data_IF_309583755354
#
_entry.id   IF_309583755354
#
_cell.length_a   1.000
_cell.length_b   1.000
_cell.length_c   1.000
_cell.angle_alpha   90.00
_cell.angle_beta   90.00
_cell.angle_gamma   90.00
#
_symmetry.space_group_name_H-M   'P 1'
#
loop_
_entity.id
_entity.type
_entity.pdbx_description
1 polymer ?
#
# COMPACT_ATOMS: atom_id res chain seq x y z
N UNK A 1 -6.72 24.89 23.71
CA UNK A 1 -6.34 23.31 23.71
C UNK A 1 -6.07 22.68 24.77
N UNK A 2 -6.68 22.01 25.80
CA UNK A 2 -6.45 21.47 26.86
C UNK A 2 -5.73 20.45 27.17
N UNK A 3 -4.17 20.58 27.99
CA UNK A 3 -3.86 19.44 28.79
C UNK A 3 -4.26 17.89 28.39
N UNK A 4 -4.45 17.30 27.42
CA UNK A 4 -4.52 16.24 27.20
C UNK A 4 -3.12 15.16 28.06
N UNK A 5 -3.21 14.84 29.89
CA UNK A 5 -2.95 14.55 30.70
C UNK A 5 -1.31 13.83 29.73
N UNK A 6 -0.29 14.03 30.73
CA UNK A 6 0.76 13.22 30.19
C UNK A 6 0.66 11.16 30.30
N UNK A 7 -0.65 11.03 31.23
CA UNK A 7 -1.40 9.63 31.17
C UNK A 7 -2.02 9.14 29.94
N UNK A 8 -2.54 10.07 29.53
CA UNK A 8 -3.33 9.88 27.90
C UNK A 8 -2.60 9.54 26.80
N UNK A 9 -1.65 10.51 26.58
CA UNK A 9 -0.96 10.53 25.45
C UNK A 9 -0.46 9.07 25.60
N UNK A 10 0.38 8.65 26.73
CA UNK A 10 0.73 7.29 26.93
C UNK A 10 -0.13 6.25 26.49
N UNK A 11 -1.19 6.32 27.16
CA UNK A 11 -2.50 5.27 26.71
C UNK A 11 -2.98 5.10 25.92
N UNK A 12 -2.53 6.23 24.68
CA UNK A 12 -3.33 6.19 23.15
C UNK A 12 -2.04 5.64 22.40
N UNK A 13 -1.38 5.92 22.80
CA UNK A 13 0.45 4.91 22.35
C UNK A 13 0.09 3.39 22.40
N UNK A 14 -0.38 2.92 23.66
CA UNK A 14 -0.42 1.74 23.96
C UNK A 14 -1.19 1.23 23.58
N UNK A 15 -2.46 2.05 23.23
CA UNK A 15 -3.79 1.17 22.88
C UNK A 15 -3.22 0.81 20.89
N UNK A 16 -2.91 1.96 20.54
CA UNK A 16 -2.23 2.00 18.87
C UNK A 16 -1.53 1.01 18.94
N UNK A 17 -0.09 0.35 19.49
CA UNK A 17 0.46 -0.53 19.64
C UNK A 17 -0.19 -2.34 19.76
N UNK A 18 -1.27 -2.37 20.71
CA UNK A 18 -1.95 -2.88 20.49
C UNK A 18 -3.19 -3.65 19.15
N UNK A 19 -3.44 -2.25 18.53
CA UNK A 19 -4.84 -2.15 16.87
C UNK A 19 -2.93 -2.84 15.90
N UNK A 20 -1.99 -2.45 16.37
CA UNK A 20 -1.21 -2.84 15.24
C UNK A 20 -0.88 -4.18 15.22
N UNK A 21 -0.90 -4.89 16.26
CA UNK A 21 -0.26 -6.52 16.82
C UNK A 21 -1.65 -6.76 16.35
N UNK A 22 -3.02 -6.43 16.51
CA UNK A 22 -4.20 -7.21 16.15
C UNK A 22 -3.99 -6.97 14.84
N UNK A 23 -3.72 -6.04 13.95
CA UNK A 23 -3.54 -6.17 12.44
C UNK A 23 -2.61 -6.62 12.10
N UNK A 24 -1.06 -7.14 12.68
CA UNK A 24 -0.50 -7.60 12.18
C UNK A 24 -0.60 -9.86 12.27
N UNK A 25 -1.30 -9.73 13.27
CA UNK A 25 -1.78 -10.97 13.57
C UNK A 25 -3.07 -11.58 12.42
N UNK A 26 -3.81 -10.18 11.91
CA UNK A 26 -4.95 -10.96 10.92
C UNK A 26 -3.91 -10.83 9.34
N UNK A 27 -3.02 -10.20 9.39
CA UNK A 27 -1.83 -10.20 8.04
C UNK A 27 -1.25 -11.37 8.16
N UNK A 28 -0.41 -11.75 9.09
CA UNK A 28 0.27 -13.11 9.44
C UNK A 28 -1.20 -14.26 9.06
N UNK A 29 -2.23 -14.52 9.20
CA UNK A 29 -3.30 -15.08 9.56
C UNK A 29 -3.68 -15.58 7.60
N UNK A 30 -4.02 -14.12 7.57
CA UNK A 30 -4.12 -14.02 5.74
C UNK A 30 -3.46 -14.40 4.56
N UNK A 31 -1.71 -14.07 4.72
CA UNK A 31 -0.65 -14.72 4.23
C UNK A 31 -0.48 -16.20 4.17
N UNK A 32 -0.70 -16.68 5.64
CA UNK A 32 -0.34 -18.22 5.33
C UNK A 32 -1.69 -18.67 5.06
N UNK A 33 -3.25 -18.28 5.05
CA UNK A 33 -4.01 -18.59 4.60
C UNK A 33 -3.93 -18.38 2.76
N UNK A 34 -3.80 -17.82 2.59
CA UNK A 34 -3.45 -17.80 0.93
C UNK A 34 -2.32 -18.45 0.34
N UNK A 35 -0.89 -18.61 1.11
CA UNK A 35 0.47 -19.74 1.08
C UNK A 35 0.05 -20.73 0.91
N UNK A 36 -0.77 -21.17 1.86
CA UNK A 36 -1.07 -23.01 2.08
C UNK A 36 -2.36 -23.11 0.92
N UNK A 37 -3.44 -22.40 0.65
CA UNK A 37 -4.07 -23.40 -0.31
C UNK A 37 -3.95 -22.39 -1.65
N UNK A 38 -2.90 -21.74 -2.01
CA UNK A 38 -3.13 -21.09 -3.37
C UNK A 38 -1.64 -22.05 -4.03
N UNK A 39 -1.54 -22.75 -4.83
CA UNK A 39 0.36 -22.84 -5.51
C UNK A 39 0.42 -21.81 -6.18
N UNK A 40 1.24 -20.71 -5.47
CA UNK A 40 1.64 -19.15 -6.02
C UNK A 40 3.27 -19.41 -6.58
N UNK A 41 3.18 -18.99 -7.61
CA UNK A 41 4.55 -18.62 -8.62
C UNK A 41 5.64 -17.88 -7.46
N UNK A 42 7.00 -18.40 -7.43
CA UNK A 42 8.04 -17.99 -6.83
C UNK A 42 8.04 -16.56 -6.54
N UNK A 43 8.10 -15.49 -7.38
CA UNK A 43 8.34 -14.03 -7.16
C UNK A 43 6.80 -13.53 -6.66
N UNK A 44 5.79 -13.97 -6.72
CA UNK A 44 4.71 -13.67 -5.85
C UNK A 44 4.98 -14.18 -4.74
N UNK A 45 5.40 -15.08 -3.71
CA UNK A 45 5.77 -16.02 -2.54
C UNK A 45 7.24 -14.49 -2.24
N UNK A 46 7.85 -14.04 -2.84
CA UNK A 46 9.05 -13.24 -2.33
C UNK A 46 8.41 -12.38 -1.89
N UNK A 47 7.49 -11.52 -2.54
CA UNK A 47 6.85 -10.45 -2.48
C UNK A 47 6.27 -10.02 -1.47
N UNK A 48 5.25 -11.43 -1.17
CA UNK A 48 4.41 -11.36 0.52
C UNK A 48 5.62 -11.58 1.31
N UNK A 49 7.02 -12.17 1.15
CA UNK A 49 7.69 -12.54 2.59
C UNK A 49 8.56 -11.06 2.83
N UNK A 50 8.91 -10.68 1.48
CA UNK A 50 9.52 -9.09 1.82
C UNK A 50 8.50 -8.13 2.45
N UNK A 51 7.09 -8.35 1.98
CA UNK A 51 5.97 -6.74 3.13
C UNK A 51 6.04 -7.97 4.57
N UNK A 52 5.98 -9.00 4.27
CA UNK A 52 6.08 -9.71 5.73
C UNK A 52 7.05 -8.94 6.86
N UNK A 53 8.02 -9.13 6.16
CA UNK A 53 9.33 -9.10 6.98
C UNK A 53 9.72 -7.61 6.90
N UNK A 54 9.08 -6.63 5.86
CA UNK A 54 9.23 -5.12 6.58
C UNK A 54 8.30 -5.00 7.92
N UNK A 55 6.86 -5.09 7.39
CA UNK A 55 5.88 -5.21 8.53
C UNK A 55 6.53 -6.10 9.72
N UNK A 56 7.16 -7.27 9.81
CA UNK A 56 7.95 -7.67 10.93
C UNK A 56 8.64 -6.06 11.87
N UNK A 57 9.56 -5.93 11.09
CA UNK A 57 10.63 -4.66 11.20
C UNK A 57 9.65 -3.81 12.13
N UNK A 58 8.89 -3.60 11.03
CA UNK A 58 7.87 -1.98 11.79
C UNK A 58 7.34 -2.39 13.09
N UNK A 59 6.65 -3.41 13.85
CA UNK A 59 5.99 -3.92 14.69
C UNK A 59 7.08 -3.77 15.66
N UNK A 60 8.38 -4.21 15.54
CA UNK A 60 9.57 -4.20 16.20
C UNK A 60 9.94 -2.94 16.63
N UNK A 61 9.94 -1.92 15.69
CA UNK A 61 10.01 -0.16 16.19
C UNK A 61 9.05 0.76 16.60
N UNK A 62 7.72 0.34 16.56
CA UNK A 62 6.52 0.22 17.46
C UNK A 62 6.42 -0.28 18.68
N UNK A 63 6.87 -1.44 18.77
CA UNK A 63 7.10 -1.70 20.14
C UNK A 63 7.79 -1.52 20.95
N UNK A 64 8.95 -0.99 20.53
CA UNK A 64 10.39 -0.66 21.12
C UNK A 64 10.18 1.09 21.32
N UNK A 65 9.45 1.71 20.50
CA UNK A 65 9.11 3.42 20.42
C UNK A 65 8.13 3.47 21.82
N UNK A 66 6.97 2.37 22.12
CA UNK A 66 5.66 2.49 22.91
C UNK A 66 6.81 1.57 24.24
N UNK A 67 7.73 1.17 24.24
CA UNK A 67 8.57 0.68 25.23
C UNK A 67 9.31 1.71 25.83
N UNK A 68 9.87 2.46 25.27
CA UNK A 68 10.80 3.58 25.37
C UNK A 68 10.06 4.55 26.25
N UNK A 69 8.47 4.87 25.81
CA UNK A 69 8.22 6.17 25.69
C UNK A 69 7.35 5.87 27.96
N UNK A 70 7.16 4.29 27.61
CA UNK A 70 6.00 3.93 29.25
C UNK A 70 7.48 4.01 29.84
N UNK A 71 8.62 3.57 30.30
CA UNK A 71 9.63 3.53 30.77
C UNK A 71 10.26 4.72 31.36
N UNK A 72 10.51 5.83 30.49
CA UNK A 72 10.93 7.10 30.59
C UNK A 72 9.90 8.16 31.13
N UNK A 73 8.52 7.93 30.70
CA UNK A 73 7.29 8.47 30.98
C UNK A 73 7.60 10.15 29.84
N UNK A 74 6.73 10.78 29.44
CA UNK A 74 6.52 11.28 28.40
C UNK A 74 7.30 12.86 28.63
N UNK A 75 7.73 13.14 29.93
CA UNK A 75 8.60 13.79 29.91
C UNK A 75 9.66 14.19 29.93
N UNK A 76 10.57 13.11 30.03
CA UNK A 76 11.88 12.50 30.12
C UNK A 76 11.85 11.65 29.04
N UNK A 77 11.59 11.46 27.73
CA UNK A 77 11.46 11.18 26.38
C UNK A 77 11.89 11.72 25.45
N UNK A 78 13.71 11.65 25.36
CA UNK A 78 14.40 11.97 24.56
C UNK A 78 14.30 11.70 22.92
N UNK A 79 14.17 12.85 22.12
CA UNK A 79 13.95 12.41 20.67
C UNK A 79 14.87 11.27 20.28
N UNK A 80 16.08 11.95 21.00
CA UNK A 80 17.54 11.30 20.31
C UNK A 80 18.12 10.01 20.28
N UNK A 81 16.66 9.49 21.75
CA UNK A 81 16.77 7.79 21.81
C UNK A 81 15.64 7.11 20.67
N UNK A 82 14.87 7.74 20.27
CA UNK A 82 13.77 6.95 19.13
C UNK A 82 14.35 7.47 18.15
N UNK A 83 15.09 8.31 17.49
CA UNK A 83 15.89 8.40 16.28
C UNK A 83 15.73 7.08 15.50
N UNK A 84 16.18 6.50 15.88
CA UNK A 84 16.17 5.23 14.79
C UNK A 84 14.85 4.40 14.41
N UNK A 85 14.52 4.42 15.50
CA UNK A 85 12.70 3.88 15.58
C UNK A 85 12.28 4.59 14.77
N UNK A 86 11.61 6.07 14.61
CA UNK A 86 11.20 6.83 13.57
C UNK A 86 11.49 6.58 11.87
N UNK A 87 13.09 6.56 11.96
CA UNK A 87 13.68 6.58 10.29
C UNK A 87 12.73 4.44 10.11
N UNK A 88 13.28 4.16 11.05
CA UNK A 88 13.79 2.32 10.59
C UNK A 88 11.96 2.22 10.54
N UNK A 89 10.47 3.17 11.19
CA UNK A 89 9.14 3.12 10.97
C UNK A 89 8.97 3.79 9.82
N UNK A 90 9.50 4.87 9.37
CA UNK A 90 9.34 5.46 8.23
C UNK A 90 9.97 4.93 7.25
N UNK A 91 11.09 4.06 7.16
CA UNK A 91 11.36 3.67 5.37
C UNK A 91 10.43 2.42 5.30
N UNK A 92 10.10 1.67 6.57
CA UNK A 92 9.57 0.18 6.29
C UNK A 92 7.94 0.58 5.66
N UNK A 93 7.10 1.75 6.21
CA UNK A 93 6.38 2.01 5.95
C UNK A 93 5.96 2.89 4.27
N UNK A 94 7.28 3.04 3.87
CA UNK A 94 7.00 3.85 2.52
C UNK A 94 7.64 2.38 1.75
N UNK A 95 8.48 1.75 2.34
CA UNK A 95 8.52 1.04 1.31
C UNK A 95 7.27 -0.40 1.06
N UNK A 96 6.07 -0.48 2.30
CA UNK A 96 5.25 -1.28 1.98
C UNK A 96 4.18 -0.38 1.47
N UNK A 97 3.96 0.82 1.41
CA UNK A 97 3.38 2.23 0.74
C UNK A 97 3.31 1.65 -1.00
N UNK A 98 4.75 1.96 -1.06
CA UNK A 98 4.98 1.58 -2.59
C UNK A 98 5.03 0.56 -3.13
N UNK A 99 5.24 -0.64 -2.46
CA UNK A 99 4.83 -1.89 -2.90
C UNK A 99 3.21 -2.18 -3.20
N UNK A 100 2.37 -1.81 -2.57
CA UNK A 100 1.25 -1.36 -2.61
C UNK A 100 0.67 -0.44 -3.72
N UNK A 101 0.83 0.81 -3.66
CA UNK A 101 0.59 1.85 -5.05
C UNK A 101 1.11 0.96 -6.29
N UNK A 102 2.33 0.32 -6.19
CA UNK A 102 2.95 0.18 -7.57
C UNK A 102 2.05 -1.75 -8.10
N UNK A 103 1.82 -2.04 -7.07
CA UNK A 103 1.02 -3.21 -7.08
C UNK A 103 -0.50 -2.85 -7.80
N UNK A 104 -0.74 -1.80 -7.45
CA UNK A 104 -2.61 -1.42 -7.39
C UNK A 104 -2.44 -0.59 -9.14
N UNK A 105 -1.12 0.32 -9.40
CA UNK A 105 -0.99 1.01 -10.69
C UNK A 105 -0.53 -0.59 -12.06
N UNK A 106 -0.28 -1.58 -11.54
CA UNK A 106 -0.10 -2.48 -12.62
C UNK A 106 -1.31 -3.14 -12.85
N UNK A 107 -1.67 -3.14 -11.73
CA UNK A 107 -3.93 -3.92 -12.08
C UNK A 107 -4.00 -2.69 -12.56
N UNK A 108 -4.11 -1.25 -12.34
CA UNK A 108 -4.77 -0.11 -13.27
C UNK A 108 -4.14 -0.43 -14.91
N UNK A 109 -2.89 -0.80 -14.81
CA UNK A 109 -2.60 -0.77 -16.36
C UNK A 109 -2.84 -1.54 -16.94
N UNK A 110 -3.00 -3.00 -16.51
CA UNK A 110 -3.52 -4.18 -17.55
C UNK A 110 -5.29 -3.47 -17.70
N UNK A 111 -5.67 -3.36 -16.63
CA UNK A 111 -7.43 -2.83 -16.89
C UNK A 111 -7.24 -1.41 -18.23
N UNK A 112 -6.83 -0.64 -17.92
CA UNK A 112 -7.34 0.49 -18.63
C UNK A 112 -6.15 0.57 -20.15
N UNK A 113 -5.49 0.01 -20.56
CA UNK A 113 -4.21 0.12 -21.45
C UNK A 113 -3.95 1.40 -21.45
N UNK A 114 -4.22 2.58 -21.15
CA UNK A 114 -3.71 3.89 -21.31
C UNK A 114 -2.26 4.00 -20.53
N UNK A 115 -1.01 4.06 -21.05
CA UNK A 115 0.35 4.11 -20.30
C UNK A 115 0.28 5.74 -19.63
N UNK A 116 -0.08 6.45 -20.42
CA UNK A 116 -0.04 8.16 -19.94
C UNK A 116 -0.73 7.97 -18.76
N UNK A 117 -2.08 8.05 -18.32
CA UNK A 117 -2.20 7.62 -17.15
C UNK A 117 -1.66 6.92 -15.78
N UNK A 118 -1.20 5.58 -16.23
CA UNK A 118 -0.37 4.48 -15.76
C UNK A 118 1.09 5.70 -14.89
N UNK A 119 1.64 6.31 -16.21
CA UNK A 119 3.14 7.12 -16.40
C UNK A 119 2.94 7.93 -15.19
N UNK A 120 1.28 9.05 -15.09
CA UNK A 120 1.60 9.94 -13.99
C UNK A 120 1.22 9.26 -12.51
N UNK A 121 0.49 8.17 -12.30
CA UNK A 121 0.38 7.95 -10.84
C UNK A 121 1.58 7.13 -10.62
N UNK A 122 2.09 6.39 -11.56
CA UNK A 122 3.69 5.67 -10.84
C UNK A 122 4.87 7.34 -10.67
N UNK A 123 4.77 8.52 -11.29
CA UNK A 123 5.04 9.66 -11.18
C UNK A 123 4.81 9.83 -9.79
N UNK A 124 3.61 10.25 -9.23
CA UNK A 124 3.14 10.40 -8.31
C UNK A 124 3.65 9.89 -6.95
N UNK A 125 3.70 8.39 -7.15
CA UNK A 125 3.94 7.10 -6.26
C UNK A 125 5.52 7.72 -5.65
N UNK A 126 6.68 7.80 -7.25
CA UNK A 126 7.89 8.14 -6.66
C UNK A 126 8.62 9.23 -6.14
N UNK A 127 6.92 10.24 -6.25
CA UNK A 127 7.60 11.56 -5.54
C UNK A 127 7.31 11.24 -3.84
N UNK A 128 5.66 10.75 -3.84
CA UNK A 128 5.27 10.71 -2.84
C UNK A 128 6.87 10.06 -1.64
N UNK A 129 7.39 8.61 -2.26
CA UNK A 129 8.53 7.99 -1.92
C UNK A 129 9.68 9.13 -1.66
N UNK A 130 10.25 9.95 -2.21
CA UNK A 130 11.14 10.55 -2.54
C UNK A 130 10.73 11.63 -0.75
N UNK A 131 9.63 12.11 -0.95
CA UNK A 131 9.12 13.11 -0.15
C UNK A 131 9.31 12.88 1.08
N UNK A 132 8.55 11.06 1.68
CA UNK A 132 8.33 10.34 2.70
C UNK A 132 9.62 10.29 3.05
N UNK A 133 10.58 9.60 2.24
CA UNK A 133 12.01 9.65 2.48
C UNK A 133 12.67 10.78 2.70
N UNK A 134 13.12 11.58 2.26
CA UNK A 134 13.50 12.68 2.79
C UNK A 134 12.96 13.68 3.91
N UNK A 135 11.58 13.62 4.63
CA UNK A 135 10.90 14.25 5.53
C UNK A 135 11.71 13.29 6.73
N UNK A 136 11.85 11.88 6.64
CA UNK A 136 12.36 11.09 7.61
C UNK A 136 13.56 11.13 7.85
N UNK A 137 14.53 11.38 6.93
CA UNK A 137 16.18 11.62 7.38
C UNK A 137 15.95 13.61 8.02
N UNK A 138 14.69 14.04 7.21
CA UNK A 138 15.05 15.36 7.87
C UNK A 138 14.94 15.98 9.33
N UNK A 139 13.75 14.93 9.94
CA UNK A 139 13.44 14.77 11.03
C UNK A 139 14.09 14.34 12.09
N UNK A 140 15.25 13.14 11.79
CA UNK A 140 16.21 12.83 12.53
C UNK A 140 17.48 13.74 12.31
N UNK A 141 17.90 13.84 10.92
CA UNK A 141 19.05 15.55 11.43
C UNK A 141 18.88 16.52 11.73
N UNK A 142 17.56 17.40 12.54
CA UNK A 142 17.65 18.73 12.93
C UNK A 142 16.40 18.18 13.94
N UNK A 143 16.89 17.57 14.94
CA UNK A 143 15.64 17.25 16.42
C UNK A 143 15.73 18.87 16.88
N UNK A 144 17.00 19.34 16.95
CA UNK A 144 16.79 20.58 17.80
C UNK A 144 15.95 21.81 17.62
N UNK A 145 15.39 22.08 16.23
CA UNK A 145 14.33 22.84 15.78
C UNK A 145 13.10 22.92 16.99
N UNK A 146 13.36 21.76 17.74
CA UNK A 146 11.87 21.35 18.25
C UNK A 146 11.76 21.67 20.46
N UNK A 147 13.33 21.96 20.71
CA UNK A 147 13.61 22.45 21.53
C UNK A 147 13.91 23.89 22.49
N UNK A 148 12.53 24.33 21.92
CA UNK A 148 12.47 25.93 22.00
C UNK A 148 11.74 26.02 23.50
N UNK A 149 12.63 25.86 24.63
CA UNK A 149 11.63 25.66 26.15
C UNK A 149 10.31 26.12 25.89
N UNK A 150 9.36 24.88 26.70
CA UNK A 150 8.32 25.09 27.13
C UNK A 150 7.09 26.47 27.82
N UNK A 151 6.82 26.59 26.28
CA UNK A 151 5.66 27.63 26.27
C UNK A 151 4.40 27.11 25.27
N UNK A 152 3.67 26.14 25.72
CA UNK A 152 2.44 26.06 25.22
C UNK A 152 1.72 25.82 23.84
N UNK A 153 3.11 26.00 23.19
CA UNK A 153 2.48 26.67 21.27
C UNK A 153 3.46 25.76 20.45
N UNK A 154 3.84 24.78 20.99
CA UNK A 154 5.04 24.26 20.40
C UNK A 154 5.06 22.44 19.94
N UNK A 155 3.89 21.81 19.97
CA UNK A 155 3.39 20.98 19.15
C UNK A 155 3.32 20.88 17.77
N UNK A 156 2.93 22.13 17.03
CA UNK A 156 2.83 21.90 15.72
C UNK A 156 4.17 21.66 15.04
N UNK A 157 5.05 22.10 15.07
CA UNK A 157 6.47 21.93 14.43
C UNK A 157 7.09 20.71 14.57
N UNK A 158 6.82 19.70 15.26
CA UNK A 158 7.82 18.34 15.25
C UNK A 158 7.41 17.68 13.90
N UNK A 159 6.59 17.48 13.58
CA UNK A 159 6.33 16.77 12.16
C UNK A 159 5.94 17.71 10.68
N UNK A 160 5.65 18.87 10.64
CA UNK A 160 5.18 20.17 10.23
C UNK A 160 6.25 20.38 8.88
N UNK A 161 6.84 19.26 9.05
CA UNK A 161 7.68 19.44 7.60
C UNK A 161 7.21 19.80 6.58
N UNK A 162 7.10 21.07 5.84
CA UNK A 162 6.54 21.37 4.17
C UNK A 162 6.19 20.16 3.54
N UNK A 163 7.43 19.30 3.40
CA UNK A 163 7.96 18.56 3.06
C UNK A 163 6.95 17.19 3.26
N UNK A 164 6.40 16.88 4.61
CA UNK A 164 5.63 15.79 5.38
C UNK A 164 4.08 16.17 4.47
N UNK A 165 3.21 17.71 5.04
CA UNK A 165 2.58 17.82 4.40
C UNK A 165 2.46 17.97 2.77
N UNK A 166 3.38 17.60 1.95
CA UNK A 166 3.35 17.24 0.45
C UNK A 166 3.28 16.16 0.31
N UNK A 167 4.10 15.42 0.88
CA UNK A 167 3.95 13.77 1.26
C UNK A 167 2.62 13.47 1.38
N UNK A 168 2.08 13.37 2.45
CA UNK A 168 0.94 13.43 3.11
C UNK A 168 -0.58 13.86 2.21
N UNK A 169 -0.07 14.85 1.18
CA UNK A 169 -1.29 15.12 0.33
C UNK A 169 -1.24 14.57 -0.92
N UNK A 170 0.34 13.89 -1.32
CA UNK A 170 0.90 12.96 -2.62
C UNK A 170 -0.18 11.78 -2.40
N UNK A 171 0.20 10.85 -0.94
CA UNK A 171 -0.45 9.52 -0.61
C UNK A 171 -1.92 9.65 -0.36
N UNK A 172 -2.36 10.68 -0.08
CA UNK A 172 -3.85 10.51 -0.16
C UNK A 172 -4.49 10.85 -1.43
N UNK A 173 -3.67 11.64 -2.44
CA UNK A 173 -4.20 11.73 -3.71
C UNK A 173 -4.11 10.34 -4.51
N UNK A 174 -2.63 9.58 -4.52
CA UNK A 174 -2.46 8.57 -4.90
C UNK A 174 -4.02 7.12 -4.54
N UNK A 175 -3.75 7.34 -3.41
CA UNK A 175 -5.32 6.65 -2.75
C UNK A 175 -6.40 6.48 -3.17
N UNK A 176 -6.84 8.28 -3.14
CA UNK A 176 -8.22 7.91 -3.98
C UNK A 176 -7.89 7.88 -5.34
N UNK A 177 -7.22 8.33 -6.02
CA UNK A 177 -6.76 7.82 -7.46
C UNK A 177 -6.61 6.84 -8.13
N UNK A 178 -5.89 5.91 -7.30
CA UNK A 178 -6.15 4.67 -8.39
C UNK A 178 -7.18 3.98 -8.27
N UNK A 179 -7.81 3.76 -6.56
CA UNK A 179 -9.24 3.07 -6.50
C UNK A 179 -10.54 3.61 -7.52
N UNK A 180 -10.44 5.22 -7.71
CA UNK A 180 -11.07 5.83 -8.65
C UNK A 180 -11.16 5.40 -10.11
N UNK A 181 -9.48 5.57 -10.51
CA UNK A 181 -9.69 4.99 -12.16
C UNK A 181 -10.10 3.87 -12.21
N UNK A 182 -9.47 3.10 -10.96
CA UNK A 182 -9.99 1.43 -11.68
C UNK A 182 -11.44 1.12 -11.79
N UNK A 183 -11.94 1.95 -10.80
CA UNK A 183 -13.73 1.94 -10.43
C UNK A 183 -14.44 2.39 -11.55
N UNK A 184 -13.79 3.77 -12.14
CA UNK A 184 -14.47 4.08 -13.46
C UNK A 184 -14.32 3.35 -14.78
N UNK A 185 -12.91 2.74 -14.84
CA UNK A 185 -12.54 1.65 -15.90
C UNK A 185 -13.56 0.49 -16.16
N UNK A 186 -13.38 0.10 -14.62
CA UNK A 186 -14.70 -1.54 -14.43
C UNK A 186 -15.74 -1.03 -15.13
N UNK A 187 -16.45 0.51 -14.33
CA UNK A 187 -17.84 0.36 -14.91
C UNK A 187 -18.29 1.08 -16.75
N UNK A 188 -16.82 1.81 -17.61
CA UNK A 188 -16.74 1.96 -18.62
C UNK A 188 -16.82 0.77 -19.23
N UNK A 189 -16.20 -0.84 -18.62
CA UNK A 189 -15.83 -2.00 -19.93
C UNK A 189 -16.98 -2.97 -18.96
N UNK A 190 -17.91 -2.89 -18.42
CA UNK A 190 -18.98 -3.55 -17.84
C UNK A 190 -20.18 -3.55 -18.96
N UNK A 191 -20.73 -4.32 -20.14
CA UNK A 191 -21.49 -4.44 -20.42
C UNK A 191 -23.14 -3.89 -19.75
N UNK A 192 -23.86 -3.14 -20.24
CA UNK A 192 -25.27 -2.74 -20.08
C UNK A 192 -25.97 -4.12 -19.33
N UNK A 193 -25.92 -5.10 -20.26
CA UNK A 193 -26.72 -6.07 -20.07
C UNK A 193 -26.74 -6.40 -18.43
N UNK A 194 -25.01 -6.69 -17.99
CA UNK A 194 -24.52 -7.13 -16.52
C UNK A 194 -24.79 -6.03 -15.87
N UNK A 195 -24.77 -4.67 -16.26
CA UNK A 195 -24.55 -3.57 -15.30
C UNK A 195 -25.86 -3.61 -14.54
N UNK A 196 -27.15 -3.67 -15.09
CA UNK A 196 -28.93 -4.34 -14.72
C UNK A 196 -28.62 -4.64 -13.72
N UNK A 197 -28.11 -6.22 -13.53
CA UNK A 197 -28.02 -7.79 -13.14
C UNK A 197 -27.06 -7.59 -12.11
N UNK A 198 -26.21 -6.09 -11.58
CA UNK A 198 -25.09 -6.26 -10.64
C UNK A 198 -25.53 -5.70 -9.45
N UNK A 199 -25.48 -6.54 -8.38
CA UNK A 199 -25.90 -6.01 -7.04
C UNK A 199 -25.06 -4.73 -6.59
N UNK A 200 -25.44 -4.01 -6.00
CA UNK A 200 -24.86 -2.90 -5.42
C UNK A 200 -23.93 -3.58 -4.33
N UNK A 201 -23.67 -4.78 -3.85
CA UNK A 201 -23.15 -5.31 -3.14
C UNK A 201 -21.78 -5.91 -3.80
N UNK A 202 -21.88 -6.13 -4.64
CA UNK A 202 -20.57 -6.09 -5.74
C UNK A 202 -19.96 -5.87 -6.13
N UNK A 203 -20.60 -3.77 -6.01
CA UNK A 203 -19.85 -2.92 -6.21
C UNK A 203 -18.81 -2.40 -4.99
N UNK A 204 -19.66 -2.88 -3.96
CA UNK A 204 -19.00 -2.60 -3.09
C UNK A 204 -17.72 -3.60 -2.53
N UNK A 205 -17.96 -4.50 -3.01
CA UNK A 205 -16.84 -5.38 -2.46
C UNK A 205 -15.64 -5.02 -3.41
N UNK A 206 -16.02 -4.71 -4.71
CA UNK A 206 -14.97 -4.32 -5.67
C UNK A 206 -14.20 -3.22 -5.33
N UNK A 207 -14.98 -2.12 -5.28
CA UNK A 207 -14.32 -0.66 -4.57
C UNK A 207 -13.65 -1.10 -3.35
N UNK A 208 -13.82 -1.85 -2.43
CA UNK A 208 -13.29 -1.96 -0.92
C UNK A 208 -11.77 -2.83 -1.48
N UNK A 209 -12.34 -3.82 -2.57
CA UNK A 209 -11.03 -4.61 -3.51
C UNK A 209 -9.71 -3.55 -3.82
N UNK A 210 -10.62 -2.80 -4.71
CA UNK A 210 -9.66 -1.64 -5.62
C UNK A 210 -8.67 -0.89 -4.57
N UNK A 211 -8.62 -0.53 -3.19
CA UNK A 211 -8.07 0.09 -2.38
C UNK A 211 -8.47 1.43 -2.14
N UNK A 212 -10.22 1.26 -2.02
CA UNK A 212 -11.31 2.18 -1.40
C UNK A 212 -11.04 2.37 0.34
N UNK A 213 -10.13 1.32 0.92
CA UNK A 213 -10.10 1.61 1.99
C UNK A 213 -9.09 2.68 2.58
N UNK A 214 -7.84 2.50 1.79
CA UNK A 214 -7.01 3.12 1.51
C UNK A 214 -7.20 4.51 1.54
N UNK A 215 -7.57 4.95 0.46
CA UNK A 215 -8.02 5.92 0.22
C UNK A 215 -9.26 6.99 1.31
N UNK A 216 -10.25 6.07 1.86
CA UNK A 216 -10.96 6.63 2.88
C UNK A 216 -10.00 6.95 3.96
N UNK A 217 -8.79 6.07 4.49
CA UNK A 217 -8.12 5.97 5.33
C UNK A 217 -7.11 8.06 4.91
N UNK A 218 -6.24 7.26 3.90
CA UNK A 218 -5.72 8.68 3.48
C UNK A 218 -6.19 10.06 3.56
N UNK A 219 -7.37 10.52 3.58
CA UNK A 219 -8.28 11.47 3.84
C UNK A 219 -8.69 11.69 4.88
N UNK A 220 -8.92 10.94 5.77
CA UNK A 220 -9.00 10.66 7.22
C UNK A 220 -7.61 11.01 7.90
N UNK A 221 -6.23 10.40 7.67
CA UNK A 221 -4.85 11.01 7.93
C UNK A 221 -4.52 12.68 7.39
N UNK A 222 -5.09 12.85 6.39
CA UNK A 222 -4.79 14.18 5.96
C UNK A 222 -5.19 15.16 6.05
N UNK A 223 -6.38 15.20 6.59
CA UNK A 223 -7.11 15.95 7.34
C UNK A 223 -6.38 15.92 9.31
N UNK A 224 -6.75 14.64 9.51
CA UNK A 224 -6.13 14.76 11.08
C UNK A 224 -4.61 15.51 10.48
N UNK A 225 -4.17 15.71 9.79
CA UNK A 225 -2.40 15.97 9.90
C UNK A 225 -2.90 17.54 10.20
N UNK A 226 -3.70 18.17 9.64
CA UNK A 226 -4.08 19.75 9.90
C UNK A 226 -4.60 19.68 11.39
N UNK A 227 -5.42 18.99 11.92
CA UNK A 227 -6.31 19.28 12.77
C UNK A 227 -6.01 18.74 13.56
N UNK A 228 -5.28 17.09 14.17
CA UNK A 228 -4.39 16.72 15.22
C UNK A 228 -3.31 16.29 14.45
N UNK A 229 -1.88 16.57 14.22
CA UNK A 229 -0.59 15.75 14.09
C UNK A 229 -0.40 14.88 14.70
N UNK A 230 -0.33 14.71 16.01
CA UNK A 230 -0.54 13.86 17.20
C UNK A 230 -0.95 12.44 16.74
N UNK A 231 -2.67 12.77 16.73
CA UNK A 231 -2.98 11.65 16.29
C UNK A 231 -3.13 11.23 14.77
N UNK A 232 -2.55 12.08 14.25
CA UNK A 232 -2.03 11.96 12.51
C UNK A 232 -0.95 10.31 12.60
N UNK A 233 -0.02 11.33 13.79
CA UNK A 233 1.16 10.29 13.36
C UNK A 233 1.47 8.96 14.09
N UNK A 234 0.63 8.79 15.53
CA UNK A 234 0.37 7.29 15.96
C UNK A 234 -1.11 6.80 14.94
N UNK A 235 -1.43 7.46 13.99
CA UNK A 235 -2.19 6.29 13.05
C UNK A 235 -1.29 5.90 11.92
N UNK A 236 -0.91 7.03 11.46
CA UNK A 236 0.08 6.76 9.93
C UNK A 236 0.89 5.24 10.30
N UNK A 237 1.62 5.25 11.57
CA UNK A 237 1.86 3.97 11.88
C UNK A 237 0.94 2.48 11.77
N UNK A 238 0.18 3.13 11.45
CA UNK A 238 -1.34 1.20 11.50
C UNK A 238 -1.20 1.61 10.04
N UNK A 239 -0.82 2.39 8.77
CA UNK A 239 -1.16 2.43 7.64
C UNK A 239 -0.43 1.53 6.77
N UNK A 240 0.78 1.26 6.90
CA UNK A 240 1.57 0.12 6.81
C UNK A 240 0.55 -1.43 6.30
N UNK A 241 -0.33 -1.25 7.72
CA UNK A 241 -0.61 -2.64 7.92
C UNK A 241 -2.12 -2.60 6.92
N UNK A 242 -3.06 -1.67 6.81
CA UNK A 242 -4.06 -1.40 5.69
C UNK A 242 -3.62 -1.38 4.43
N UNK A 243 -2.55 -1.50 4.18
CA UNK A 243 -1.94 -1.83 2.67
C UNK A 243 -1.74 -3.23 2.47
N UNK A 244 -0.95 -4.04 3.42
CA UNK A 244 -0.74 -4.79 3.26
C UNK A 244 -1.65 -5.75 3.15
N UNK A 245 -2.60 -5.81 4.28
CA UNK A 245 -3.96 -6.53 4.66
C UNK A 245 -5.01 -6.15 2.95
N UNK A 246 -5.19 -4.70 3.03
CA UNK A 246 -5.64 -4.71 1.67
C UNK A 246 -5.13 -5.18 0.37
N UNK A 247 -3.82 -5.92 0.11
CA UNK A 247 -3.01 -6.08 -0.72
C UNK A 247 -3.40 -7.36 -0.92
N UNK A 248 -3.40 -8.25 0.58
CA UNK A 248 -3.47 -9.74 0.49
C UNK A 248 -4.89 -10.57 0.30
N UNK A 249 -5.81 -9.51 0.79
CA UNK A 249 -7.32 -9.64 0.72
C UNK A 249 -7.73 -9.37 -1.29
N UNK A 250 -6.99 -8.56 -1.75
CA UNK A 250 -7.28 -8.42 -3.12
C UNK A 250 -6.31 -9.52 -3.63
N UNK A 251 -5.60 -10.19 -3.29
CA UNK A 251 -5.05 -11.02 -3.95
C UNK A 251 -6.15 -12.62 -3.98
N UNK A 252 -6.70 -12.56 -2.89
CA UNK A 252 -7.24 -13.62 -2.47
C UNK A 252 -8.72 -13.58 -2.99
N UNK A 253 -9.18 -12.79 -3.16
CA UNK A 253 -10.65 -12.08 -4.16
C UNK A 253 -10.28 -12.34 -5.44
N UNK A 254 -9.14 -12.08 -6.07
CA UNK A 254 -8.55 -12.42 -7.53
C UNK A 254 -8.64 -13.74 -7.70
N UNK A 255 -8.35 -14.70 -6.78
CA UNK A 255 -8.10 -15.87 -7.04
C UNK A 255 -9.04 -16.69 -6.70
N UNK A 256 -10.55 -16.38 -5.99
CA UNK A 256 -11.70 -17.10 -6.29
C UNK A 256 -12.33 -16.80 -7.55
N UNK A 257 -12.00 -15.77 -7.91
CA UNK A 257 -12.25 -15.40 -9.28
C UNK A 257 -12.28 -16.65 -10.49
N UNK A 258 -11.06 -16.93 -10.42
CA UNK A 258 -10.32 -17.93 -11.26
C UNK A 258 -10.82 -19.44 -10.93
N UNK A 259 -11.43 -19.48 -9.57
CA UNK A 259 -11.84 -21.01 -9.49
C UNK A 259 -12.69 -21.92 -10.57
N UNK A 260 -12.72 -23.20 -10.96
CA UNK A 260 -12.98 -23.59 -11.92
C UNK A 260 -14.60 -24.14 -11.60
N UNK A 261 -14.39 -24.13 -10.27
CA UNK A 261 -15.80 -24.71 -9.45
C UNK A 261 -17.27 -23.61 -9.39
N UNK A 262 -17.11 -22.63 -9.72
CA UNK A 262 -17.72 -21.14 -9.56
C UNK A 262 -19.44 -20.75 -10.82
N UNK A 263 -18.46 -21.54 -12.22
CA UNK A 263 -19.15 -21.04 -13.45
C UNK A 263 -20.03 -22.13 -13.57
N UNK A 264 -21.53 -22.03 -14.08
CA UNK A 264 -21.93 -23.18 -14.65
C UNK A 264 -21.45 -23.45 -16.54
N UNK A 265 -21.32 -24.94 -16.51
CA UNK A 265 -20.71 -25.05 -18.28
C UNK A 265 -21.90 -24.28 -19.22
N UNK A 266 -21.55 -23.44 -20.04
CA UNK A 266 -21.94 -23.08 -20.72
C UNK A 266 -21.63 -21.22 -21.71
N UNK A 267 -20.74 -20.84 -20.58
CA UNK A 267 -19.89 -19.18 -21.14
C UNK A 267 -18.96 -19.44 -21.35
N UNK A 268 -18.81 -18.80 -22.71
CA UNK A 268 -17.44 -18.73 -23.70
C UNK A 268 -16.68 -17.73 -22.54
N UNK A 269 -16.04 -17.94 -21.72
CA UNK A 269 -14.84 -17.26 -21.24
C UNK A 269 -13.90 -16.24 -21.89
N UNK A 270 -14.15 -15.34 -22.01
CA UNK A 270 -12.59 -14.52 -22.48
C UNK A 270 -11.87 -14.88 -20.97
N UNK A 271 -10.73 -15.29 -21.27
CA UNK A 271 -9.81 -15.96 -20.52
C UNK A 271 -9.39 -14.41 -19.42
N UNK A 272 -9.76 -13.89 -18.56
CA UNK A 272 -9.04 -12.95 -17.73
C UNK A 272 -8.64 -13.54 -16.94
N UNK A 273 -7.32 -14.09 -17.14
CA UNK A 273 -6.36 -15.04 -16.03
C UNK A 273 -5.14 -13.53 -15.45
N UNK A 274 -5.95 -13.22 -14.76
CA UNK A 274 -5.62 -11.92 -14.27
C UNK A 274 -3.96 -11.96 -13.49
N UNK A 275 -4.00 -12.93 -12.60
CA UNK A 275 -2.96 -13.11 -11.78
C UNK A 275 -1.54 -14.14 -12.14
N UNK A 276 -0.93 -14.23 -12.96
CA UNK A 276 -0.04 -14.99 -13.46
C UNK A 276 1.26 -14.21 -14.13
N UNK A 277 1.04 -12.99 -14.96
CA UNK A 277 1.51 -12.51 -15.47
C UNK A 277 2.38 -11.85 -15.00
N UNK A 278 2.35 -11.30 -13.69
CA UNK A 278 2.66 -10.47 -12.75
C UNK A 278 4.46 -9.77 -12.22
N UNK A 279 5.12 -11.18 -12.69
CA UNK A 279 6.29 -10.97 -12.47
C UNK A 279 7.36 -10.99 -13.84
N UNK A 280 7.29 -11.59 -15.02
CA UNK A 280 7.69 -11.81 -16.24
C UNK A 280 7.38 -10.29 -17.11
N UNK A 281 6.94 -9.54 -16.94
CA UNK A 281 6.87 -8.26 -17.71
C UNK A 281 7.94 -7.12 -17.50
N UNK A 282 8.74 -7.18 -16.65
CA UNK A 282 10.20 -6.75 -16.18
C UNK A 282 11.05 -7.25 -16.82
N UNK A 283 11.03 -8.01 -16.96
CA UNK A 283 12.04 -8.51 -18.06
C UNK A 283 11.95 -8.30 -19.47
N UNK A 284 12.92 -7.52 -19.78
CA UNK A 284 13.43 -6.73 -21.04
C UNK A 284 12.37 -7.13 -22.13
N UNK A 285 12.03 -6.24 -22.64
CA UNK A 285 11.40 -7.01 -24.37
C UNK A 285 12.47 -7.45 -24.97
N UNK A 286 11.97 -9.32 -24.96
CA UNK A 286 12.43 -10.01 -26.06
C UNK A 286 12.29 -9.38 -27.01
N UNK A 287 12.81 -8.80 -27.64
CA UNK A 287 13.09 -8.79 -29.06
C UNK A 287 12.82 -10.29 -29.71
N UNK A 288 11.78 -10.87 -30.34
CA UNK A 288 11.43 -11.56 -30.47
C UNK A 288 12.63 -11.62 -31.75
N UNK A 289 13.43 -12.43 -31.77
CA UNK A 289 14.26 -12.69 -32.89
C UNK A 289 13.72 -13.52 -34.08
N UNK A 290 12.67 -13.14 -34.47
CA UNK A 290 12.14 -14.18 -35.36
C UNK A 290 13.15 -14.80 -36.19
N UNK A 291 13.81 -15.97 -36.05
CA UNK A 291 13.99 -17.20 -36.70
C UNK A 291 13.27 -17.26 -38.11
N UNK A 292 13.37 -16.15 -39.29
CA UNK A 292 12.60 -17.04 -40.18
C UNK A 292 13.63 -18.61 -40.26
N UNK A 293 12.28 -19.51 -40.40
CA UNK A 293 12.33 -20.89 -40.91
C UNK A 293 12.82 -20.51 -42.23
N UNK A 294 13.38 -21.62 -42.81
CA UNK A 294 14.71 -21.52 -43.90
C UNK A 294 13.17 -22.13 -45.06
N UNK A 295 13.42 -21.19 -46.18
CA UNK A 295 12.11 -22.03 -47.33
C UNK A 295 12.15 -23.22 -47.19
N UNK A 296 11.06 -23.70 -47.23
CA UNK A 296 11.09 -24.95 -47.80
C UNK A 296 10.61 -25.25 -49.50
N UNK A 297 11.67 -26.17 -49.69
CA UNK A 297 12.11 -26.17 -51.31
C UNK A 297 10.53 -26.96 -51.95
N UNK A 298 10.51 -26.26 -52.57
CA UNK A 298 9.33 -26.10 -54.07
C UNK A 298 9.81 -27.43 -54.67
N UNK A 299 8.70 -28.18 -54.13
CA UNK A 299 8.96 -29.26 -55.57
C UNK A 299 8.89 -28.85 -57.19
N UNK A 300 10.11 -29.34 -57.53
CA UNK A 300 10.53 -29.04 -58.84
C UNK A 300 9.60 -30.34 -59.89
N UNK A 301 8.33 -29.98 -60.34
CA UNK A 301 7.98 -30.63 -61.76
C UNK A 301 9.35 -30.97 -62.81
N UNK A 302 9.42 -32.25 -62.64
CA UNK A 302 10.01 -32.80 -63.92
C UNK A 302 9.22 -32.49 -65.49
N UNK A 303 9.67 -31.92 -66.54
CA UNK A 303 9.07 -31.98 -67.89
C UNK A 303 10.09 -33.20 -68.27
#
# INVERSE_FOLDING_TARGET
>A
MSALGSSEFSSIHLSLSWLNAVLYMLEIILAAHYLSHFDTKRPLKALLFIMLLADTICMITIFASTWLLIIKGPQSYSFNESRWTVLLSTLTITTVSVIEELFLINRCRRLAQHTALTLFLFALVITHAIFNIYSGFYVVAFPQMSSTPVGFDTLPRRYGSKAAAIAASIAAAVDVLVPLTLSWRLYHITPAAVRAKRSWRDTLVNTISFGGVGGLMGVVLLVLFWVRPDVFYVLSLTMGRVYVTTLLVNLLVSRRATSPYAMPAGVPLRKLSFSAEMMMTFSMPRLAREKQLPPTPSEVEEV
#
